data_IF_351143066217
#
_entry.id   IF_351143066217
#
_cell.length_a   1.000
_cell.length_b   1.000
_cell.length_c   1.000
_cell.angle_alpha   90.00
_cell.angle_beta   90.00
_cell.angle_gamma   90.00
#
_symmetry.space_group_name_H-M   'P 1'
#
loop_
_entity.id
_entity.type
_entity.pdbx_description
1 polymer ?
#
# COMPACT_ATOMS: atom_id res chain seq x y z
N UNK A 1 15.67 -31.87 -1.11
CA UNK A 1 14.95 -32.15 0.11
C UNK A 1 14.53 -30.98 0.68
N UNK A 2 13.72 -30.55 0.87
CA UNK A 2 13.29 -29.32 1.89
C UNK A 2 12.74 -29.73 3.01
N UNK A 3 12.66 -29.14 4.55
CA UNK A 3 12.33 -29.15 5.65
C UNK A 3 11.08 -28.18 5.95
N UNK A 4 10.81 -28.87 6.11
CA UNK A 4 8.98 -27.91 6.08
C UNK A 4 9.05 -27.80 7.98
N UNK A 5 8.92 -26.36 8.40
CA UNK A 5 8.68 -25.56 9.54
C UNK A 5 7.52 -25.78 9.77
N UNK A 6 7.09 -26.45 10.24
CA UNK A 6 5.49 -26.30 10.72
C UNK A 6 4.90 -27.07 11.94
N UNK A 7 5.44 -26.62 13.11
CA UNK A 7 5.30 -26.81 14.51
C UNK A 7 5.26 -25.47 15.53
N UNK A 8 4.31 -24.67 15.41
CA UNK A 8 3.58 -23.83 16.29
C UNK A 8 3.05 -24.46 17.54
N UNK A 9 3.82 -24.39 18.59
CA UNK A 9 3.40 -25.13 19.68
C UNK A 9 2.80 -24.35 20.77
N UNK A 10 2.24 -23.36 20.28
CA UNK A 10 1.44 -22.59 21.35
C UNK A 10 -0.04 -22.12 21.06
N UNK A 11 -0.48 -22.55 20.42
CA UNK A 11 -2.22 -22.78 20.14
C UNK A 11 -2.88 -23.56 21.07
N UNK A 12 -2.73 -23.08 22.22
CA UNK A 12 -3.52 -23.71 23.12
C UNK A 12 -4.46 -22.65 24.25
N UNK A 13 -5.54 -22.79 24.21
CA UNK A 13 -6.41 -22.06 25.35
C UNK A 13 -6.57 -20.85 24.79
N UNK A 14 -7.72 -20.91 23.79
CA UNK A 14 -8.73 -20.15 23.20
C UNK A 14 -9.81 -21.01 23.73
N UNK A 15 -10.79 -20.11 24.65
CA UNK A 15 -11.98 -20.47 24.82
C UNK A 15 -12.81 -21.00 23.94
N UNK A 16 -13.60 -22.23 23.44
CA UNK A 16 -13.93 -23.55 22.50
C UNK A 16 -15.45 -22.28 22.63
N UNK A 17 -15.65 -21.88 21.18
CA UNK A 17 -16.71 -21.76 20.45
C UNK A 17 -18.01 -22.44 20.28
N UNK A 18 -18.91 -22.67 21.64
CA UNK A 18 -19.73 -23.81 22.41
C UNK A 18 -20.86 -22.77 21.68
N UNK A 19 -21.40 -22.87 20.54
CA UNK A 19 -22.99 -23.37 19.94
C UNK A 19 -23.51 -21.54 21.18
N UNK A 20 -23.48 -20.62 19.80
CA UNK A 20 -24.31 -19.50 20.27
C UNK A 20 -25.61 -20.05 19.44
N UNK A 21 -26.86 -20.64 20.84
CA UNK A 21 -27.80 -21.04 19.93
C UNK A 21 -28.81 -20.11 19.41
N UNK A 22 -28.56 -20.06 18.18
CA UNK A 22 -29.61 -19.22 17.23
C UNK A 22 -30.96 -19.80 17.08
N UNK A 23 -31.84 -19.81 18.14
CA UNK A 23 -33.29 -19.77 18.47
C UNK A 23 -33.82 -19.21 17.77
N UNK A 24 -34.32 -19.78 16.49
CA UNK A 24 -35.03 -19.22 15.50
C UNK A 24 -36.47 -19.48 15.80
N UNK A 25 -36.98 -18.33 16.71
CA UNK A 25 -38.13 -18.26 16.86
C UNK A 25 -38.57 -17.64 15.62
N UNK A 26 -39.46 -17.52 14.90
CA UNK A 26 -40.27 -17.38 13.84
C UNK A 26 -41.16 -16.38 14.08
N UNK A 27 -40.89 -15.16 15.29
CA UNK A 27 -41.92 -14.49 14.74
C UNK A 27 -41.11 -12.85 13.61
N UNK A 28 -41.73 -12.91 12.84
CA UNK A 28 -42.02 -11.73 11.72
C UNK A 28 -40.49 -10.85 11.92
N UNK A 29 -39.30 -11.63 11.79
CA UNK A 29 -37.96 -10.64 11.81
C UNK A 29 -38.35 -9.49 10.63
N UNK A 30 -38.59 -8.06 10.51
CA UNK A 30 -38.09 -6.83 10.48
C UNK A 30 -36.34 -6.99 10.58
N UNK A 31 -36.30 -7.09 9.00
CA UNK A 31 -34.93 -7.50 7.63
C UNK A 31 -34.24 -5.84 8.01
N UNK A 32 -33.98 -5.71 9.33
CA UNK A 32 -33.55 -4.56 9.56
C UNK A 32 -32.05 -4.37 8.30
N UNK A 33 -31.94 -3.76 7.44
CA UNK A 33 -30.86 -3.08 7.19
C UNK A 33 -30.11 -2.61 8.16
N UNK A 34 -28.84 -3.48 8.62
CA UNK A 34 -28.06 -2.08 9.36
C UNK A 34 -26.80 -1.42 9.21
N UNK A 35 -26.89 -1.61 7.72
CA UNK A 35 -25.87 -0.78 6.72
C UNK A 35 -26.30 0.73 6.43
N UNK A 36 -27.65 0.72 6.45
CA UNK A 36 -28.61 1.94 5.87
C UNK A 36 -29.21 2.11 7.33
N UNK A 37 -28.71 2.33 8.10
CA UNK A 37 -29.67 3.47 9.82
C UNK A 37 -29.21 4.39 9.58
N UNK A 38 -30.23 5.37 10.41
CA UNK A 38 -29.72 6.82 10.03
C UNK A 38 -28.99 7.27 10.99
N UNK A 39 -27.69 7.92 10.93
CA UNK A 39 -26.97 8.81 11.62
C UNK A 39 -27.58 10.09 12.51
N UNK A 40 -28.95 10.20 12.09
CA UNK A 40 -29.19 11.85 11.77
C UNK A 40 -28.64 12.70 11.74
N UNK A 41 -29.31 13.84 11.66
CA UNK A 41 -28.86 14.88 10.63
C UNK A 41 -27.60 16.02 12.18
N UNK A 42 -26.34 15.77 11.90
CA UNK A 42 -25.62 16.43 12.53
C UNK A 42 -25.66 18.05 13.00
N UNK A 43 -26.33 18.88 12.51
CA UNK A 43 -26.97 19.88 12.62
C UNK A 43 -27.92 20.54 13.13
N UNK A 44 -28.88 19.24 13.74
CA UNK A 44 -29.84 19.55 14.42
C UNK A 44 -29.78 19.89 15.43
N UNK A 45 -29.91 21.19 16.03
CA UNK A 45 -30.27 21.03 17.63
C UNK A 45 -31.32 20.46 17.87
N UNK A 46 -31.38 20.34 19.06
CA UNK A 46 -32.74 19.63 20.42
C UNK A 46 -32.49 20.76 21.36
N UNK A 47 -33.89 20.43 22.11
CA UNK A 47 -33.91 21.15 23.30
C UNK A 47 -34.29 20.12 24.89
N UNK A 48 -34.17 20.61 25.70
CA UNK A 48 -33.72 19.46 26.92
C UNK A 48 -35.27 18.32 27.31
N UNK A 49 -36.60 18.70 26.67
CA UNK A 49 -37.39 17.96 26.36
C UNK A 49 -37.43 16.73 25.56
N UNK A 50 -36.24 17.60 23.81
CA UNK A 50 -36.36 16.29 22.97
C UNK A 50 -35.09 15.24 23.66
N UNK A 51 -34.26 15.43 24.49
CA UNK A 51 -32.96 15.15 25.10
C UNK A 51 -33.69 14.14 26.24
N UNK A 52 -34.43 14.21 27.47
CA UNK A 52 -35.52 13.27 28.08
C UNK A 52 -36.04 12.85 27.16
N UNK A 53 -36.51 12.86 26.14
CA UNK A 53 -37.50 12.23 25.36
C UNK A 53 -36.46 10.54 24.89
N UNK A 54 -35.06 11.23 23.77
CA UNK A 54 -34.19 10.34 23.64
C UNK A 54 -33.55 9.58 24.99
N UNK A 55 -33.74 9.69 26.10
CA UNK A 55 -32.71 9.18 26.81
C UNK A 55 -34.04 8.11 27.54
N UNK A 56 -35.31 8.46 27.62
CA UNK A 56 -36.36 7.01 27.76
C UNK A 56 -36.40 6.16 26.47
N UNK A 57 -35.93 7.19 25.33
CA UNK A 57 -35.86 5.93 24.23
C UNK A 57 -34.68 4.54 24.05
N UNK A 58 -33.69 5.34 25.04
CA UNK A 58 -32.46 4.46 25.05
C UNK A 58 -32.97 3.76 26.44
N UNK A 59 -33.21 4.00 27.29
CA UNK A 59 -33.32 3.23 28.67
C UNK A 59 -34.55 2.31 28.06
N UNK A 60 -35.30 2.80 27.14
CA UNK A 60 -36.67 0.95 27.02
C UNK A 60 -35.78 0.20 25.70
N UNK A 61 -34.69 0.98 25.65
CA UNK A 61 -34.11 -0.13 24.05
C UNK A 61 -32.88 -0.73 24.77
N UNK A 62 -32.41 -0.30 25.70
CA UNK A 62 -31.47 -1.14 26.69
C UNK A 62 -32.20 -2.19 27.45
N UNK A 63 -33.34 -1.89 28.31
CA UNK A 63 -34.56 -3.14 28.81
C UNK A 63 -34.65 -3.90 27.63
N UNK A 64 -35.30 -3.84 26.52
CA UNK A 64 -35.29 -4.16 25.34
C UNK A 64 -34.51 -5.29 24.79
N UNK A 65 -33.19 -5.25 25.06
CA UNK A 65 -32.01 -5.91 24.85
C UNK A 65 -31.51 -6.91 26.07
N UNK A 66 -31.13 -8.02 25.90
CA UNK A 66 -31.10 -8.80 24.59
C UNK A 66 -32.34 -9.39 23.84
N UNK A 67 -33.73 -9.51 24.16
CA UNK A 67 -34.75 -10.38 23.86
C UNK A 67 -35.04 -10.06 22.78
N UNK A 68 -34.92 -8.56 22.78
CA UNK A 68 -36.35 -7.88 21.46
C UNK A 68 -35.18 -6.89 20.87
N UNK A 69 -33.86 -7.68 20.05
CA UNK A 69 -32.82 -7.04 18.92
C UNK A 69 -33.25 -6.15 18.25
N UNK A 70 -34.44 -5.97 17.21
CA UNK A 70 -34.62 -5.25 16.20
C UNK A 70 -35.78 -4.12 16.82
N UNK A 71 -36.69 -4.26 18.31
CA UNK A 71 -37.13 -3.17 18.82
C UNK A 71 -35.75 -2.09 19.56
N UNK A 72 -35.11 -2.44 19.96
CA UNK A 72 -33.58 -2.06 20.81
C UNK A 72 -33.54 -0.93 19.69
N UNK A 73 -32.76 -1.37 18.31
CA UNK A 73 -32.25 -0.99 17.21
C UNK A 73 -33.34 0.15 16.77
N UNK A 74 -34.44 -0.13 16.81
CA UNK A 74 -35.59 0.94 15.92
C UNK A 74 -35.68 2.34 17.09
N UNK A 75 -35.64 1.97 18.62
CA UNK A 75 -35.59 2.95 19.64
C UNK A 75 -34.51 3.75 19.69
N UNK A 76 -33.34 3.15 19.97
CA UNK A 76 -32.20 4.26 19.40
C UNK A 76 -31.63 4.44 18.51
N UNK A 77 -32.69 4.21 17.20
CA UNK A 77 -32.83 4.86 16.18
C UNK A 77 -33.47 6.07 15.70
N UNK A 78 -34.69 5.83 16.75
CA UNK A 78 -35.86 6.95 17.07
C UNK A 78 -34.91 8.22 18.23
N UNK A 79 -34.40 7.70 18.82
CA UNK A 79 -33.49 8.22 19.85
C UNK A 79 -32.23 9.49 19.25
N UNK A 80 -32.07 8.73 18.26
CA UNK A 80 -30.49 9.11 17.46
C UNK A 80 -30.97 10.42 16.83
N UNK A 81 -32.50 9.62 16.11
CA UNK A 81 -33.95 11.19 14.98
C UNK A 81 -33.40 11.95 15.77
N UNK A 82 -34.11 12.24 17.62
CA UNK A 82 -34.42 13.43 18.27
C UNK A 82 -32.65 13.67 18.47
N UNK A 83 -32.12 13.24 19.01
CA UNK A 83 -30.87 13.76 19.94
C UNK A 83 -29.55 13.43 18.77
N UNK A 84 -29.25 13.81 17.30
CA UNK A 84 -28.65 13.38 16.44
C UNK A 84 -27.12 13.47 16.87
N UNK A 85 -26.84 15.23 17.79
CA UNK A 85 -25.93 15.24 18.49
C UNK A 85 -24.79 14.79 19.69
N UNK A 86 -25.77 13.84 20.01
CA UNK A 86 -25.15 13.32 21.24
C UNK A 86 -24.39 12.17 20.83
N UNK A 87 -22.88 12.03 21.11
CA UNK A 87 -22.48 10.81 20.88
C UNK A 87 -23.16 9.47 21.68
N UNK A 88 -23.76 9.68 22.81
CA UNK A 88 -24.45 8.92 23.66
C UNK A 88 -25.56 7.60 23.22
N UNK A 89 -26.24 8.53 22.13
CA UNK A 89 -26.99 7.93 21.41
C UNK A 89 -26.61 7.50 20.33
N UNK A 90 -25.51 7.38 19.78
CA UNK A 90 -24.82 6.67 18.83
C UNK A 90 -23.87 5.58 19.71
N UNK A 91 -23.30 5.83 20.79
CA UNK A 91 -22.75 5.09 21.56
C UNK A 91 -23.70 3.59 21.97
N UNK A 92 -25.06 3.96 22.44
CA UNK A 92 -25.93 2.75 22.96
C UNK A 92 -26.55 1.78 21.73
N UNK A 93 -26.46 2.37 20.46
CA UNK A 93 -26.76 1.92 19.30
C UNK A 93 -25.86 0.82 19.20
N UNK A 94 -24.38 1.57 18.32
CA UNK A 94 -23.16 0.96 18.48
C UNK A 94 -22.91 -0.20 19.59
N UNK A 95 -22.93 -0.20 20.84
CA UNK A 95 -22.78 -1.52 21.77
C UNK A 95 -23.90 -2.62 21.39
N UNK A 96 -25.23 -1.99 21.24
CA UNK A 96 -26.32 -3.35 20.70
C UNK A 96 -25.99 -3.62 19.27
N UNK A 97 -25.24 -3.38 18.56
CA UNK A 97 -24.45 -3.80 17.05
C UNK A 97 -23.42 -4.58 17.74
N UNK A 98 -22.48 -3.80 17.86
CA UNK A 98 -21.27 -4.49 18.46
C UNK A 98 -21.79 -6.22 18.92
N UNK A 99 -22.79 -6.05 20.18
CA UNK A 99 -22.98 -7.31 20.87
C UNK A 99 -23.77 -8.33 19.70
N UNK A 100 -24.22 -7.84 18.75
CA UNK A 100 -24.68 -8.87 17.85
C UNK A 100 -23.90 -9.67 16.71
N UNK A 101 -22.41 -8.66 16.78
CA UNK A 101 -21.56 -9.12 15.23
C UNK A 101 -21.59 -7.96 14.42
N UNK A 102 -22.85 -7.26 14.46
CA UNK A 102 -22.78 -6.50 13.55
C UNK A 102 -21.73 -5.14 13.72
N UNK A 103 -20.12 -5.75 13.30
CA UNK A 103 -19.24 -4.96 13.81
C UNK A 103 -18.50 -3.41 13.08
N UNK A 104 -19.34 -3.67 11.24
CA UNK A 104 -19.09 -2.41 10.76
C UNK A 104 -20.33 -1.64 10.67
N UNK A 105 -21.30 -1.87 11.08
CA UNK A 105 -22.25 -0.81 11.69
C UNK A 105 -22.01 -0.16 12.86
N UNK A 106 -21.87 -1.19 13.38
CA UNK A 106 -21.05 -0.68 15.09
C UNK A 106 -19.95 0.68 14.71
N UNK A 107 -19.11 0.26 14.02
CA UNK A 107 -17.97 0.93 13.48
C UNK A 107 -18.50 2.23 13.08
N UNK A 108 -19.46 2.49 12.44
CA UNK A 108 -19.95 3.69 11.54
C UNK A 108 -20.79 4.66 12.61
N UNK A 109 -20.96 3.95 13.59
CA UNK A 109 -22.03 4.52 14.49
C UNK A 109 -21.02 5.60 15.77
N UNK A 110 -20.23 4.51 15.72
CA UNK A 110 -18.82 5.05 16.88
C UNK A 110 -17.71 6.12 16.43
N UNK A 111 -17.76 5.95 15.04
CA UNK A 111 -17.28 7.05 14.36
C UNK A 111 -17.50 8.34 14.29
N UNK A 112 -19.36 8.02 13.96
CA UNK A 112 -19.59 9.66 14.36
C UNK A 112 -19.67 9.94 15.86
N UNK A 113 -19.93 8.76 16.51
CA UNK A 113 -19.63 9.49 18.12
C UNK A 113 -18.40 10.14 18.39
N UNK A 114 -17.58 9.68 17.81
CA UNK A 114 -15.75 10.35 17.89
C UNK A 114 -16.28 11.93 17.87
N UNK A 115 -16.49 11.39 16.46
CA UNK A 115 -16.75 13.52 15.50
C UNK A 115 -17.42 13.92 16.16
N UNK A 116 -18.74 13.52 16.83
CA UNK A 116 -19.66 14.30 17.68
C UNK A 116 -19.09 14.99 18.50
N UNK A 117 -18.50 13.90 19.87
CA UNK A 117 -17.78 14.09 21.18
C UNK A 117 -16.44 13.64 20.67
N UNK A 118 -15.57 14.70 20.73
CA UNK A 118 -14.13 14.31 20.76
C UNK A 118 -13.46 13.50 21.94
N UNK A 119 -14.24 14.13 23.25
CA UNK A 119 -14.22 13.73 24.29
C UNK A 119 -15.15 12.68 25.13
N UNK A 120 -15.86 11.66 24.41
CA UNK A 120 -16.70 10.72 25.10
C UNK A 120 -15.60 9.29 25.04
N UNK A 121 -15.31 9.31 25.99
CA UNK A 121 -14.30 8.08 26.44
C UNK A 121 -14.83 6.47 25.84
N UNK A 122 -15.81 6.29 26.45
CA UNK A 122 -17.09 5.37 25.86
C UNK A 122 -17.11 4.85 24.70
N UNK A 123 -17.45 5.76 23.48
CA UNK A 123 -17.08 5.41 22.12
C UNK A 123 -15.82 5.42 21.72
N UNK A 124 -14.50 5.60 22.44
CA UNK A 124 -13.42 5.55 21.81
C UNK A 124 -12.93 4.17 21.98
N UNK A 125 -13.15 3.47 23.62
CA UNK A 125 -13.08 2.31 24.02
C UNK A 125 -13.50 1.31 23.20
N UNK A 126 -14.88 1.39 22.73
CA UNK A 126 -15.73 0.26 22.15
C UNK A 126 -15.14 0.23 20.75
N UNK A 127 -15.06 1.47 19.92
CA UNK A 127 -13.89 1.76 18.76
C UNK A 127 -13.22 0.67 18.94
N UNK A 128 -12.19 1.23 19.67
CA UNK A 128 -10.88 0.46 19.69
C UNK A 128 -11.34 -0.90 20.05
N UNK A 129 -12.50 -1.89 20.65
CA UNK A 129 -12.89 -3.05 21.00
C UNK A 129 -13.00 -3.67 19.32
N UNK A 130 -13.85 -2.81 18.52
CA UNK A 130 -14.74 -3.24 17.40
C UNK A 130 -13.67 -3.25 16.63
N UNK A 131 -12.62 -2.61 16.40
CA UNK A 131 -11.92 -2.70 15.63
C UNK A 131 -10.48 -4.21 15.64
N UNK A 132 -10.15 -4.38 16.94
CA UNK A 132 -9.62 -5.32 17.88
C UNK A 132 -10.24 -6.95 17.27
N UNK A 133 -11.49 -7.06 17.40
CA UNK A 133 -12.27 -7.74 16.61
C UNK A 133 -12.05 -8.23 15.40
N UNK A 134 -11.98 -6.76 14.70
CA UNK A 134 -11.90 -6.84 13.03
C UNK A 134 -10.35 -6.91 12.53
N UNK A 135 -9.36 -6.96 13.88
CA UNK A 135 -7.63 -7.39 13.59
C UNK A 135 -7.11 -5.89 13.16
N UNK A 136 -8.06 -5.02 12.86
CA UNK A 136 -7.60 -4.06 12.47
C UNK A 136 -6.67 -2.89 13.99
N UNK A 137 -5.63 -3.67 13.62
CA UNK A 137 -4.86 -3.17 14.99
C UNK A 137 -3.91 -1.81 14.95
N UNK A 138 -3.99 -1.55 14.08
CA UNK A 138 -3.77 -0.14 13.68
C UNK A 138 -4.63 1.03 14.09
N UNK A 139 -5.99 1.07 13.89
CA UNK A 139 -6.91 1.44 14.19
C UNK A 139 -7.19 1.53 15.61
N UNK A 140 -7.39 0.27 15.95
CA UNK A 140 -7.87 -0.26 17.55
C UNK A 140 -6.64 0.66 18.86
N UNK A 141 -4.94 0.85 18.26
CA UNK A 141 -4.38 1.28 19.04
C UNK A 141 -4.45 2.71 19.31
N UNK A 142 -4.78 3.46 17.76
CA UNK A 142 -5.11 4.79 18.20
C UNK A 142 -6.42 5.59 18.60
N UNK A 143 -7.52 4.51 18.76
CA UNK A 143 -8.78 4.73 19.37
C UNK A 143 -8.47 4.24 21.03
N UNK A 144 -8.08 3.20 21.33
CA UNK A 144 -7.30 3.18 22.62
C UNK A 144 -6.48 4.31 23.59
N UNK A 145 -5.32 4.47 22.53
CA UNK A 145 -4.63 5.46 23.41
C UNK A 145 -5.49 6.89 23.10
N UNK A 146 -6.42 7.10 22.36
CA UNK A 146 -7.09 8.89 22.65
C UNK A 146 -8.16 8.41 24.01
N UNK A 147 -9.11 6.88 23.92
CA UNK A 147 -9.67 6.81 25.05
C UNK A 147 -8.69 7.03 26.84
N UNK A 148 -7.27 6.28 26.60
CA UNK A 148 -6.35 6.71 27.72
C UNK A 148 -5.80 7.69 28.30
N UNK A 149 -6.02 8.90 26.97
CA UNK A 149 -5.36 9.91 26.85
C UNK A 149 -6.13 11.38 27.75
N UNK A 150 -7.99 10.33 27.46
CA UNK A 150 -9.37 11.32 28.10
C UNK A 150 -9.15 11.01 29.39
N UNK A 151 -9.42 9.70 29.81
CA UNK A 151 -9.43 8.94 30.93
C UNK A 151 -8.38 7.65 31.28
N UNK A 152 -7.44 7.83 32.06
CA UNK A 152 -6.62 6.23 32.55
C UNK A 152 -7.51 5.20 33.10
N UNK A 153 -7.25 4.02 32.11
CA UNK A 153 -7.48 2.99 32.80
C UNK A 153 -6.33 1.80 32.68
N UNK A 154 -6.20 1.63 33.85
CA UNK A 154 -5.30 0.24 33.60
C UNK A 154 -5.60 -1.08 32.40
N UNK A 155 -7.09 -1.38 32.81
CA UNK A 155 -7.59 -2.42 31.46
C UNK A 155 -7.08 -1.78 30.23
N UNK A 156 -7.34 -0.90 30.22
CA UNK A 156 -7.14 0.00 28.39
C UNK A 156 -5.40 0.12 28.08
N UNK A 157 -4.79 0.10 29.18
CA UNK A 157 -3.12 0.36 28.99
C UNK A 157 -2.65 -0.78 28.66
N UNK A 158 -2.99 -2.08 29.70
CA UNK A 158 -3.32 -3.05 28.62
C UNK A 158 -3.35 -4.21 27.49
N UNK A 159 -4.98 -3.42 27.57
CA UNK A 159 -5.10 -3.83 25.77
C UNK A 159 -4.02 -2.66 24.74
N UNK A 160 -3.55 -1.86 24.90
CA UNK A 160 -2.32 -1.06 24.77
C UNK A 160 -1.32 -1.64 24.22
N UNK A 161 -0.58 -2.22 25.53
CA UNK A 161 0.71 -2.90 25.48
C UNK A 161 0.28 -4.50 24.56
N UNK A 162 -0.23 -4.87 24.74
CA UNK A 162 -0.65 -6.29 23.99
C UNK A 162 -1.26 -5.68 22.48
N UNK A 163 -1.36 -4.42 21.84
CA UNK A 163 -1.31 -4.09 20.64
C UNK A 163 -0.29 -3.89 19.54
N UNK A 164 0.37 -2.85 20.31
CA UNK A 164 2.01 -2.74 19.82
C UNK A 164 2.81 -3.90 19.10
N UNK A 165 2.73 -4.85 20.03
CA UNK A 165 3.70 -5.71 18.82
C UNK A 165 2.97 -6.17 17.43
N UNK A 166 1.67 -6.77 17.80
CA UNK A 166 1.12 -6.60 16.64
C UNK A 166 0.86 -6.12 15.08
N UNK A 167 0.47 -4.32 15.99
CA UNK A 167 0.84 -3.18 14.90
C UNK A 167 1.99 -3.29 14.33
N UNK A 168 3.58 -3.53 14.79
CA UNK A 168 4.76 -3.46 14.52
C UNK A 168 4.98 -4.89 13.98
N UNK A 169 4.68 -6.02 14.06
CA UNK A 169 4.10 -6.86 13.09
C UNK A 169 3.70 -6.65 11.43
N UNK A 170 2.56 -6.19 11.70
CA UNK A 170 1.68 -5.73 10.40
C UNK A 170 3.32 -4.78 9.73
N UNK A 171 3.15 -3.27 10.20
CA UNK A 171 3.58 -2.88 10.00
C UNK A 171 5.33 -3.16 9.28
N UNK A 172 5.75 -4.28 9.86
CA UNK A 172 7.12 -4.64 9.20
C UNK A 172 6.84 -5.98 7.94
N UNK A 173 5.19 -6.80 7.86
CA UNK A 173 5.09 -7.52 6.96
C UNK A 173 4.20 -6.29 5.43
N UNK A 174 4.31 -5.32 5.95
CA UNK A 174 4.19 -4.47 4.87
C UNK A 174 5.06 -3.81 4.00
N UNK A 175 6.21 -3.36 4.84
CA UNK A 175 7.62 -2.90 4.23
C UNK A 175 7.78 -3.74 4.13
N UNK A 176 8.15 -5.27 4.30
CA UNK A 176 8.72 -6.75 3.09
C UNK A 176 7.60 -7.30 1.75
N UNK A 177 6.96 -6.55 1.93
CA UNK A 177 5.52 -7.03 1.01
C UNK A 177 6.26 -6.18 -0.35
N UNK A 178 6.45 -4.51 0.38
CA UNK A 178 6.71 -3.43 -0.21
C UNK A 178 8.65 -3.34 -0.99
N UNK A 179 9.23 -4.08 -0.49
CA UNK A 179 10.62 -4.43 -0.97
C UNK A 179 10.72 -5.16 -1.74
N UNK A 180 9.81 -6.47 -1.68
CA UNK A 180 9.87 -7.46 -2.52
C UNK A 180 9.37 -6.98 -4.19
N UNK A 181 8.15 -6.16 -3.99
CA UNK A 181 7.26 -5.89 -4.89
C UNK A 181 8.35 -4.51 -5.78
N UNK A 182 8.93 -3.50 -4.56
CA UNK A 182 9.72 -2.90 -5.65
C UNK A 182 10.98 -3.53 -6.15
N UNK A 183 11.29 -4.38 -5.74
CA UNK A 183 12.60 -5.65 -5.76
C UNK A 183 12.43 -6.31 -7.81
N UNK A 184 10.90 -7.11 -7.59
CA UNK A 184 10.29 -7.34 -8.85
C UNK A 184 10.46 -6.49 -9.85
N UNK A 185 9.40 -5.07 -9.82
CA UNK A 185 9.44 -4.20 -10.47
C UNK A 185 11.57 -3.69 -11.12
N UNK A 186 11.83 -3.20 -9.99
CA UNK A 186 13.74 -3.19 -10.69
C UNK A 186 13.98 -4.52 -11.34
N UNK A 187 13.79 -5.88 -10.85
CA UNK A 187 14.21 -6.89 -12.12
C UNK A 187 13.77 -7.09 -13.33
N UNK A 188 12.55 -6.64 -13.32
CA UNK A 188 11.50 -6.42 -14.72
C UNK A 188 11.82 -5.31 -15.29
N UNK A 189 12.57 -4.22 -14.65
CA UNK A 189 12.47 -2.85 -16.04
C UNK A 189 14.11 -3.13 -16.36
N UNK A 190 15.05 -4.10 -15.35
CA UNK A 190 16.38 -4.10 -15.56
C UNK A 190 16.29 -5.23 -17.14
N UNK A 191 15.17 -6.38 -17.07
CA UNK A 191 14.88 -7.34 -18.20
C UNK A 191 14.59 -6.76 -18.85
N UNK A 192 13.87 -5.84 -19.21
CA UNK A 192 12.96 -5.08 -20.14
C UNK A 192 14.27 -4.18 -20.68
N UNK A 193 15.17 -3.33 -20.22
CA UNK A 193 16.57 -2.81 -20.73
C UNK A 193 17.11 -3.71 -21.25
N UNK A 194 17.90 -4.38 -20.61
CA UNK A 194 18.80 -5.50 -21.04
C UNK A 194 18.08 -6.40 -22.60
N UNK A 195 16.78 -6.92 -22.58
CA UNK A 195 16.27 -7.07 -24.15
C UNK A 195 15.97 -6.30 -24.78
N UNK A 196 15.75 -4.57 -24.11
CA UNK A 196 16.04 -3.68 -25.36
C UNK A 196 17.41 -3.33 -26.14
N UNK A 197 18.28 -3.46 -25.22
CA UNK A 197 19.73 -3.46 -25.41
C UNK A 197 20.18 -4.66 -26.58
N UNK A 198 19.68 -5.81 -25.96
CA UNK A 198 20.12 -6.75 -27.03
C UNK A 198 19.42 -6.80 -28.21
N UNK A 199 17.93 -6.23 -28.68
CA UNK A 199 17.02 -6.30 -29.69
C UNK A 199 17.64 -5.43 -29.88
N UNK A 200 18.32 -4.29 -29.85
CA UNK A 200 19.16 -2.65 -30.41
C UNK A 200 20.50 -3.27 -31.18
N UNK A 201 21.23 -4.56 -30.28
CA UNK A 201 22.16 -5.07 -30.43
C UNK A 201 22.24 -5.65 -31.94
N UNK A 202 21.31 -6.45 -32.12
CA UNK A 202 21.16 -7.39 -33.13
C UNK A 202 20.47 -6.86 -34.23
N UNK A 203 19.47 -5.59 -34.25
CA UNK A 203 19.52 -5.16 -35.09
C UNK A 203 20.73 -4.10 -35.71
N UNK A 204 21.33 -3.41 -35.16
CA UNK A 204 22.59 -2.69 -35.46
C UNK A 204 23.41 -3.79 -36.68
N UNK A 205 23.65 -5.07 -35.82
CA UNK A 205 24.31 -6.17 -36.00
C UNK A 205 24.40 -6.85 -37.90
N UNK A 206 22.48 -6.83 -37.58
CA UNK A 206 22.21 -7.27 -38.81
C UNK A 206 21.93 -6.06 -40.14
N UNK A 207 21.91 -4.98 -39.72
CA UNK A 207 22.30 -3.94 -40.62
C UNK A 207 23.60 -3.55 -41.37
N UNK A 208 24.55 -3.86 -40.30
CA UNK A 208 25.94 -4.01 -40.59
C UNK A 208 26.35 -4.80 -41.77
N UNK A 209 26.08 -6.37 -41.34
CA UNK A 209 26.06 -7.76 -42.24
C UNK A 209 25.64 -7.28 -44.05
N UNK A 210 23.81 -6.37 -43.67
CA UNK A 210 23.47 -6.13 -44.98
C UNK A 210 24.21 -5.11 -45.57
N UNK A 211 24.57 -3.88 -45.20
CA UNK A 211 25.77 -2.66 -45.99
C UNK A 211 26.99 -3.42 -46.21
N UNK A 212 27.71 -4.57 -45.98
CA UNK A 212 28.99 -4.99 -46.23
C UNK A 212 28.58 -5.84 -47.33
N UNK A 213 27.49 -6.75 -47.51
CA UNK A 213 27.24 -7.55 -48.72
C UNK A 213 26.75 -7.03 -50.25
N UNK A 214 26.22 -5.82 -49.28
CA UNK A 214 25.31 -5.07 -50.52
C UNK A 214 26.17 -3.64 -51.03
N UNK A 215 27.48 -3.13 -50.37
CA UNK A 215 28.50 -1.99 -50.71
C UNK A 215 26.91 -0.76 -50.43
N UNK A 216 26.49 -0.71 -49.08
CA UNK A 216 25.49 0.19 -48.94
C UNK A 216 26.24 0.97 -47.71
N UNK A 217 25.48 2.14 -47.19
CA UNK A 217 25.74 2.97 -46.81
C UNK A 217 26.11 2.90 -45.59
N UNK A 218 26.86 2.63 -44.41
CA UNK A 218 26.43 2.40 -42.84
C UNK A 218 25.14 2.90 -42.33
N UNK A 219 24.91 2.15 -41.24
CA UNK A 219 23.40 2.14 -40.75
C UNK A 219 23.70 3.40 -39.84
N UNK A 220 22.22 4.13 -40.00
CA UNK A 220 22.50 5.63 -39.21
C UNK A 220 22.96 5.41 -37.88
N UNK A 221 22.69 4.60 -37.04
CA UNK A 221 23.43 4.54 -35.50
C UNK A 221 24.96 4.60 -35.70
N UNK A 222 25.87 4.09 -36.80
CA UNK A 222 27.02 4.08 -37.02
C UNK A 222 27.52 5.64 -37.81
N UNK A 223 26.53 6.51 -38.42
CA UNK A 223 26.70 8.33 -39.41
C UNK A 223 27.50 8.46 -38.21
N UNK A 224 27.37 8.46 -36.88
CA UNK A 224 27.54 9.15 -35.16
C UNK A 224 29.15 9.47 -35.53
N UNK A 225 29.96 7.89 -35.96
CA UNK A 225 31.24 7.97 -36.09
C UNK A 225 32.26 8.68 -37.36
N UNK A 226 31.15 9.14 -38.47
CA UNK A 226 31.74 10.27 -39.19
C UNK A 226 31.74 11.62 -38.85
N UNK A 227 30.05 11.94 -37.38
CA UNK A 227 30.52 13.08 -36.87
C UNK A 227 31.60 12.93 -35.37
N UNK A 228 31.89 11.52 -34.82
CA UNK A 228 32.93 11.15 -34.02
C UNK A 228 34.22 11.55 -34.42
N UNK A 229 34.90 11.61 -36.03
CA UNK A 229 35.96 11.59 -36.55
C UNK A 229 36.26 13.09 -36.54
N UNK A 230 35.07 14.07 -37.04
CA UNK A 230 34.85 15.42 -37.11
C UNK A 230 35.12 16.03 -35.72
N UNK A 231 34.56 15.42 -34.51
CA UNK A 231 34.30 16.34 -33.15
C UNK A 231 35.68 15.38 -32.81
N UNK A 232 35.99 14.36 -32.87
CA UNK A 232 37.46 13.93 -31.98
C UNK A 232 38.85 15.23 -32.88
N UNK A 233 38.43 15.91 -34.09
CA UNK A 233 39.42 16.50 -34.04
C UNK A 233 39.03 17.84 -33.93
N UNK A 234 37.85 18.28 -32.75
CA UNK A 234 37.13 19.98 -32.63
C UNK A 234 36.77 19.47 -31.16
N UNK A 235 36.74 18.55 -30.04
CA UNK A 235 36.33 17.65 -29.21
C UNK A 235 35.95 18.98 -28.32
N UNK A 236 34.50 19.27 -28.27
CA UNK A 236 33.76 20.52 -27.23
C UNK A 236 34.44 20.32 -25.75
N UNK A 237 34.53 21.40 -24.46
CA UNK A 237 34.39 20.40 -23.06
C UNK A 237 33.90 19.98 -22.63
N UNK A 238 32.32 20.38 -22.88
CA UNK A 238 31.31 20.03 -22.51
C UNK A 238 31.14 18.64 -23.04
N UNK A 239 30.90 18.40 -24.27
CA UNK A 239 31.10 16.87 -24.81
C UNK A 239 32.07 16.06 -23.87
N UNK A 240 33.19 16.09 -23.63
CA UNK A 240 34.66 15.57 -23.04
C UNK A 240 33.85 15.27 -21.89
N UNK A 241 33.33 16.11 -20.91
CA UNK A 241 33.49 16.09 -19.60
C UNK A 241 31.51 15.11 -19.52
N UNK A 242 30.67 15.26 -20.78
CA UNK A 242 29.77 14.10 -20.61
C UNK A 242 30.17 12.84 -20.29
N UNK A 243 31.30 12.04 -21.05
CA UNK A 243 32.22 11.26 -21.80
C UNK A 243 32.64 11.04 -20.43
N UNK A 244 33.29 11.70 -19.57
CA UNK A 244 33.97 11.70 -18.68
C UNK A 244 33.13 11.56 -16.99
N UNK A 245 32.02 11.93 -17.43
CA UNK A 245 30.92 11.55 -15.94
C UNK A 245 30.39 10.62 -15.71
N UNK A 246 30.29 9.82 -16.90
CA UNK A 246 29.51 8.39 -17.09
C UNK A 246 30.87 7.58 -16.64
N UNK A 247 30.48 6.59 -15.35
CA UNK A 247 31.47 5.35 -14.65
C UNK A 247 31.91 4.76 -15.98
N UNK A 248 30.71 3.83 -16.48
CA UNK A 248 31.38 3.04 -17.62
C UNK A 248 32.05 3.29 -18.82
N UNK A 249 31.85 5.01 -19.27
CA UNK A 249 32.94 5.80 -20.85
C UNK A 249 34.41 5.72 -19.85
N UNK A 250 34.23 6.26 -18.83
CA UNK A 250 35.68 6.57 -17.78
C UNK A 250 36.25 5.33 -17.96
N UNK A 251 35.65 4.29 -16.96
CA UNK A 251 36.43 3.08 -16.99
C UNK A 251 37.09 2.29 -18.59
N UNK A 252 36.14 2.19 -19.63
CA UNK A 252 36.65 2.18 -21.26
C UNK A 252 37.62 2.58 -21.57
N UNK A 253 37.82 3.98 -21.25
CA UNK A 253 39.08 4.44 -21.94
C UNK A 253 39.63 4.66 -21.25
N UNK A 254 40.13 3.75 -19.93
CA UNK A 254 41.26 3.33 -19.31
C UNK A 254 41.74 1.95 -19.08
N UNK A 255 40.95 1.55 -20.16
CA UNK A 255 41.63 0.16 -20.82
C UNK A 255 41.75 0.10 -22.08
N UNK A 256 43.46 -0.51 -21.93
CA UNK A 256 43.75 -0.35 -23.55
C UNK A 256 43.23 -1.24 -24.26
N UNK A 257 42.17 -2.24 -24.23
CA UNK A 257 41.95 -2.88 -24.58
C UNK A 257 40.86 -2.29 -25.86
N UNK A 258 39.91 -1.67 -25.01
CA UNK A 258 38.87 -0.85 -25.76
C UNK A 258 39.44 0.31 -26.21
N UNK A 259 40.15 0.75 -26.28
CA UNK A 259 40.98 1.98 -27.21
C UNK A 259 41.67 1.47 -28.19
N UNK A 260 42.69 0.40 -28.24
CA UNK A 260 42.60 -0.23 -29.39
C UNK A 260 41.51 -0.89 -30.37
N UNK A 261 40.26 -1.26 -29.82
CA UNK A 261 39.05 -1.54 -30.55
C UNK A 261 38.56 -0.52 -31.39
N UNK A 262 38.56 0.42 -30.16
CA UNK A 262 38.15 2.06 -30.60
C UNK A 262 39.18 2.54 -32.03
N UNK A 263 39.99 2.43 -31.70
CA UNK A 263 41.05 2.90 -33.26
C UNK A 263 40.70 1.54 -34.49
N UNK A 264 40.70 0.80 -33.99
CA UNK A 264 40.27 -0.03 -35.28
C UNK A 264 38.88 0.11 -35.79
N UNK A 265 37.50 0.20 -34.94
CA UNK A 265 36.58 1.19 -35.41
C UNK A 265 36.65 2.34 -36.29
N UNK A 266 37.29 3.24 -35.67
CA UNK A 266 38.11 4.89 -36.48
C UNK A 266 38.41 4.27 -37.39
N UNK A 267 39.43 3.50 -37.63
CA UNK A 267 39.75 3.46 -38.89
C UNK A 267 39.00 2.62 -40.09
N UNK A 268 38.51 1.31 -39.44
CA UNK A 268 37.41 0.70 -40.30
C UNK A 268 36.27 0.58 -39.72
N UNK A 269 35.18 1.48 -39.78
CA UNK A 269 33.78 1.12 -39.22
C UNK A 269 33.22 -0.30 -39.50
N UNK A 270 33.89 -1.17 -40.21
CA UNK A 270 33.42 -2.74 -40.56
C UNK A 270 33.42 -3.54 -39.64
N UNK A 271 35.18 -3.39 -38.63
CA UNK A 271 35.19 -3.59 -37.52
C UNK A 271 34.42 -3.43 -36.41
N UNK A 272 33.75 -2.79 -36.41
CA UNK A 272 32.35 -2.56 -35.43
C UNK A 272 31.85 -3.34 -34.98
N UNK A 273 31.38 -4.49 -36.20
CA UNK A 273 30.92 -5.24 -36.25
C UNK A 273 31.25 -6.85 -35.37
N UNK A 274 32.69 -6.60 -35.13
CA UNK A 274 33.35 -7.44 -34.89
C UNK A 274 33.96 -7.71 -33.19
N UNK A 275 33.66 -6.17 -33.27
CA UNK A 275 34.37 -5.99 -31.59
C UNK A 275 32.53 -5.67 -30.78
N UNK A 276 31.76 -5.46 -31.70
CA UNK A 276 30.33 -4.94 -30.68
C UNK A 276 29.84 -6.79 -30.33
N UNK A 277 30.64 -7.76 -29.93
CA UNK A 277 30.17 -9.18 -29.89
C UNK A 277 30.69 -9.24 -28.46
N UNK A 278 31.78 -8.46 -28.30
CA UNK A 278 32.30 -8.08 -26.32
C UNK A 278 30.83 -7.12 -25.85
N UNK A 279 30.69 -7.73 -24.97
CA UNK A 279 29.71 -7.29 -24.42
C UNK A 279 30.25 -5.67 -23.31
N UNK A 280 31.27 -5.66 -23.23
CA UNK A 280 32.11 -4.50 -22.54
C UNK A 280 32.06 -3.42 -23.48
N UNK A 281 32.81 -4.08 -24.87
CA UNK A 281 33.07 -2.70 -25.72
C UNK A 281 31.61 -2.41 -26.05
N UNK A 282 30.35 -3.33 -27.06
CA UNK A 282 29.18 -3.42 -27.22
C UNK A 282 28.61 -1.78 -26.05
N UNK A 283 28.75 -2.34 -24.71
CA UNK A 283 28.30 -1.33 -23.53
C UNK A 283 29.08 -0.03 -23.50
N UNK A 284 30.23 0.18 -23.71
CA UNK A 284 30.93 1.23 -23.51
C UNK A 284 30.76 2.21 -24.81
N UNK A 285 30.58 1.45 -25.90
CA UNK A 285 31.24 2.34 -27.23
C UNK A 285 29.54 2.46 -27.29
N UNK A 286 28.46 1.88 -26.85
CA UNK A 286 26.98 2.85 -26.96
C UNK A 286 26.53 4.06 -26.14
N UNK A 287 27.36 4.23 -24.98
CA UNK A 287 26.98 5.08 -23.94
C UNK A 287 27.91 6.29 -24.92
N UNK A 288 28.80 6.26 -25.46
CA UNK A 288 29.67 7.15 -26.51
C UNK A 288 28.61 7.43 -27.22
N UNK A 289 28.09 6.66 -28.25
CA UNK A 289 27.74 6.97 -29.58
C UNK A 289 26.14 7.84 -28.63
N UNK A 290 25.57 7.13 -27.56
CA UNK A 290 24.41 8.46 -27.21
C UNK A 290 24.59 9.65 -26.53
N UNK A 291 26.32 10.10 -26.29
CA UNK A 291 26.40 10.93 -25.92
C UNK A 291 27.27 12.05 -27.23
N UNK A 292 26.67 11.29 -28.17
CA UNK A 292 26.86 12.34 -29.96
C UNK A 292 25.66 12.23 -30.49
N UNK A 293 24.67 11.90 -29.71
CA UNK A 293 22.90 12.40 -30.38
C UNK A 293 22.87 13.60 -29.95
#
# INVERSE_FOLDING_TARGET
MAEDPSSCSSCSELPDLEEMDLGTNETEQLLIDYRALSLGDPLKSYDDDAFEEAMQLRARALNAYPEKLNTAILLLTDAINLCPCSALMLMSRAQVLFDIGELAAAIRDLKAATERSPTHVGSFRLLGKAYTYLCHYGEALAAYQKAQSLDYSEDVAELIKGLNPKVEAEKREEAEAKRLFEEQQNKASAKAQEKKEQSFADRVYAEVETAKSKGGPLPEAFRVLDNLKSEAQSLSASTAQKLLSNNTTAQAMEDPEFTRKLDEVAKDPAAAAVHMRDPKFAKAFMEIINCFK
#
